data_IF_151472102215
#
_entry.id   IF_151472102215
#
_cell.length_a   1.000
_cell.length_b   1.000
_cell.length_c   1.000
_cell.angle_alpha   90.00
_cell.angle_beta   90.00
_cell.angle_gamma   90.00
#
_symmetry.space_group_name_H-M   'P 1'
#
loop_
_entity.id
_entity.type
_entity.pdbx_description
1 polymer ?
#
# COMPACT_ATOMS: atom_id res chain seq x y z
N UNK A 1 -16.34 1.52 -7.44
CA UNK A 1 -15.58 3.11 -7.17
C UNK A 1 -14.48 2.06 -6.08
N UNK A 2 -12.97 2.83 -6.48
CA UNK A 2 -12.07 1.86 -5.93
C UNK A 2 -11.10 2.67 -4.75
N UNK A 3 -11.17 1.46 -3.96
CA UNK A 3 -10.81 2.11 -2.46
C UNK A 3 -9.21 1.47 -1.78
N UNK A 4 -8.75 1.61 -1.41
CA UNK A 4 -7.11 1.09 -0.63
C UNK A 4 -7.20 1.71 0.25
N UNK A 5 -6.72 0.40 1.35
CA UNK A 5 -6.49 0.58 2.88
C UNK A 5 -5.11 0.22 2.73
N UNK A 6 -4.06 1.56 3.71
CA UNK A 6 -2.85 1.37 3.86
C UNK A 6 -2.91 1.22 5.83
N UNK A 7 -1.97 0.70 5.98
CA UNK A 7 -1.77 0.30 7.71
C UNK A 7 -0.36 0.18 7.94
N UNK A 8 0.10 0.42 9.16
CA UNK A 8 1.61 0.40 9.30
C UNK A 8 1.48 -0.21 10.56
N UNK A 9 1.86 -1.28 10.83
CA UNK A 9 2.45 -2.21 11.57
C UNK A 9 3.63 -2.33 12.11
N UNK A 10 3.38 -2.43 13.70
CA UNK A 10 5.22 -2.17 14.64
C UNK A 10 4.56 -3.13 16.16
N UNK A 11 5.46 -4.18 15.78
CA UNK A 11 5.27 -4.96 17.14
C UNK A 11 4.25 -5.14 17.38
N UNK A 12 3.37 -5.72 16.51
CA UNK A 12 2.32 -6.25 16.21
C UNK A 12 0.67 -5.57 16.79
N UNK A 13 1.26 -3.78 16.76
CA UNK A 13 0.25 -2.79 16.98
C UNK A 13 0.22 -2.11 15.81
N UNK A 14 -1.29 -1.60 15.34
CA UNK A 14 -1.30 -0.97 14.21
C UNK A 14 -0.75 0.59 14.57
N UNK A 15 0.11 1.57 14.09
CA UNK A 15 0.43 2.49 14.07
C UNK A 15 -0.47 3.71 13.61
N UNK A 16 -0.59 3.33 12.39
CA UNK A 16 -1.53 4.52 11.62
C UNK A 16 -2.19 3.58 10.41
N UNK A 17 -2.91 4.16 9.98
CA UNK A 17 -3.72 3.28 8.90
C UNK A 17 -4.04 4.86 8.07
N UNK A 18 -4.83 4.23 6.43
CA UNK A 18 -5.01 5.44 5.59
C UNK A 18 -5.99 4.90 4.66
N UNK A 19 -6.86 5.32 4.42
CA UNK A 19 -8.05 4.89 3.20
C UNK A 19 -7.77 6.29 1.90
N UNK A 20 -7.48 5.58 0.93
CA UNK A 20 -7.54 6.50 -0.46
C UNK A 20 -8.84 5.56 -1.25
N UNK A 21 -9.34 7.16 -1.37
CA UNK A 21 -10.52 6.21 -2.24
C UNK A 21 -10.70 7.31 -3.53
N UNK A 22 -10.37 6.23 -4.80
CA UNK A 22 -10.32 7.54 -6.15
C UNK A 22 -11.75 6.75 -6.97
N UNK A 23 -12.33 7.84 -7.11
CA UNK A 23 -13.40 7.64 -7.57
C UNK A 23 -13.25 7.76 -9.11
N UNK A 24 -12.25 7.98 -10.01
CA UNK A 24 -11.97 7.84 -11.28
C UNK A 24 -12.14 6.31 -11.78
N UNK A 25 -13.44 6.64 -13.10
CA UNK A 25 -13.18 5.39 -13.31
C UNK A 25 -12.46 5.03 -15.02
N UNK A 26 -11.47 6.40 -15.08
CA UNK A 26 -10.58 6.22 -16.25
C UNK A 26 -9.51 5.46 -16.37
N UNK A 27 -9.52 5.59 -14.86
CA UNK A 27 -7.41 4.97 -14.71
C UNK A 27 -7.53 3.36 -14.81
N UNK A 28 -6.44 2.73 -15.16
CA UNK A 28 -6.45 1.35 -14.94
C UNK A 28 -5.86 0.63 -13.54
N UNK A 29 -6.42 -0.12 -13.28
CA UNK A 29 -6.41 -0.92 -11.71
C UNK A 29 -5.17 -0.49 -11.30
N UNK A 30 -3.91 -0.99 -11.85
CA UNK A 30 -2.42 -0.59 -11.75
C UNK A 30 -2.38 0.99 -11.40
N UNK A 31 -2.67 1.77 -11.80
CA UNK A 31 -1.97 3.22 -11.53
C UNK A 31 -2.63 3.72 -10.59
N UNK A 32 -4.21 3.07 -10.33
CA UNK A 32 -4.79 3.68 -8.68
C UNK A 32 -4.06 3.32 -7.88
N UNK A 33 -3.64 2.25 -7.59
CA UNK A 33 -3.11 1.58 -6.54
C UNK A 33 -1.83 2.36 -6.53
N UNK A 34 -0.61 2.37 -7.93
CA UNK A 34 0.46 3.44 -7.77
C UNK A 34 0.18 4.44 -6.83
N UNK A 35 -1.08 5.47 -7.51
CA UNK A 35 -1.51 6.90 -7.40
C UNK A 35 -1.90 6.73 -5.29
N UNK A 36 -2.76 6.35 -5.03
CA UNK A 36 -2.76 5.55 -3.60
C UNK A 36 -1.58 5.57 -2.63
N UNK A 37 -0.59 4.41 -3.24
CA UNK A 37 0.27 4.04 -2.29
C UNK A 37 1.30 5.61 -2.42
N UNK A 38 1.45 6.09 -3.47
CA UNK A 38 2.04 7.03 -3.62
C UNK A 38 1.72 8.46 -2.39
N UNK A 39 0.23 8.51 -2.21
CA UNK A 39 -0.46 9.69 -1.50
C UNK A 39 -0.34 8.78 0.10
N UNK A 40 -0.12 7.52 0.22
CA UNK A 40 0.48 7.11 1.30
C UNK A 40 1.47 7.30 1.90
N UNK A 41 2.69 7.18 1.19
CA UNK A 41 3.92 7.51 1.41
C UNK A 41 4.04 8.71 1.86
N UNK A 42 3.69 10.15 0.97
CA UNK A 42 3.54 10.87 0.83
C UNK A 42 2.94 11.49 2.82
N UNK A 43 2.06 10.89 3.07
CA UNK A 43 1.39 11.25 3.99
C UNK A 43 1.67 10.46 5.48
N UNK A 44 3.01 9.50 4.94
CA UNK A 44 3.26 9.02 5.94
C UNK A 44 4.41 9.49 6.19
N UNK A 45 5.16 10.27 5.44
CA UNK A 45 6.49 10.77 4.98
C UNK A 45 7.39 9.35 5.00
N UNK A 46 7.37 8.67 4.50
CA UNK A 46 8.05 7.53 3.40
C UNK A 46 8.48 7.35 2.22
N UNK A 47 9.49 6.85 2.06
CA UNK A 47 10.03 6.58 0.84
C UNK A 47 8.89 5.20 -0.07
N UNK A 48 8.91 5.59 -1.52
CA UNK A 48 8.13 4.66 -2.28
C UNK A 48 8.51 3.51 -1.92
N UNK A 49 7.69 2.61 -1.41
CA UNK A 49 8.32 1.49 -1.38
C UNK A 49 8.60 0.46 -2.78
N UNK A 50 9.50 -0.62 -2.80
CA UNK A 50 9.94 -1.50 -4.26
C UNK A 50 8.66 -2.57 -4.33
N UNK A 51 8.18 -2.53 -5.14
CA UNK A 51 7.69 -4.02 -5.70
C UNK A 51 8.63 -5.22 -6.00
N UNK A 52 8.26 -5.93 -5.03
CA UNK A 52 8.98 -7.48 -4.79
C UNK A 52 8.07 -8.31 -5.97
N UNK A 53 8.70 -9.17 -6.49
CA UNK A 53 7.71 -10.18 -7.43
C UNK A 53 7.25 -10.69 -6.20
N UNK A 54 7.49 -11.19 -4.79
CA UNK A 54 6.30 -11.75 -3.61
C UNK A 54 5.17 -10.70 -3.38
N UNK A 55 5.44 -9.46 -3.84
CA UNK A 55 4.38 -8.38 -3.25
C UNK A 55 3.51 -8.53 -4.55
N UNK A 56 3.97 -8.45 -5.72
CA UNK A 56 3.16 -8.42 -7.27
C UNK A 56 2.36 -9.81 -7.16
N UNK A 57 2.49 -10.93 -6.76
CA UNK A 57 1.92 -11.97 -6.42
C UNK A 57 1.15 -12.07 -5.32
N UNK A 58 1.42 -11.78 -4.44
CA UNK A 58 0.48 -11.70 -3.18
C UNK A 58 -0.75 -10.76 -3.89
N UNK A 59 -0.31 -9.64 -4.06
CA UNK A 59 -1.68 -8.86 -4.39
C UNK A 59 -2.36 -9.20 -5.74
N UNK A 60 -1.69 -9.74 -6.58
CA UNK A 60 -2.48 -10.18 -7.86
C UNK A 60 -3.61 -11.74 -7.24
N UNK A 61 -3.26 -11.89 -6.13
CA UNK A 61 -3.78 -13.50 -5.95
C UNK A 61 -5.22 -13.52 -4.69
N UNK A 62 -4.28 -12.03 -3.34
CA UNK A 62 -5.87 -11.60 -2.45
C UNK A 62 -5.79 -9.92 -2.66
N UNK A 63 -5.90 -9.35 -3.65
CA UNK A 63 -5.77 -7.75 -3.35
C UNK A 63 -4.97 -6.99 -2.58
N UNK A 64 -4.55 -7.71 -1.69
CA UNK A 64 -3.50 -7.02 -0.39
C UNK A 64 -2.02 -7.85 -0.72
N UNK A 65 -1.49 -6.97 -0.02
CA UNK A 65 -0.01 -6.96 -0.04
C UNK A 65 0.92 -6.49 1.11
N UNK A 66 2.14 -7.03 1.42
CA UNK A 66 2.52 -5.86 3.00
C UNK A 66 4.14 -6.34 2.32
N UNK A 67 4.43 -4.62 2.65
CA UNK A 67 5.34 -4.20 2.36
C UNK A 67 6.81 -4.47 3.59
N UNK A 68 7.68 -4.97 3.52
CA UNK A 68 8.30 -4.86 5.08
C UNK A 68 9.65 -4.55 4.72
N UNK A 69 10.72 -3.91 5.66
CA UNK A 69 11.59 -3.20 5.51
C UNK A 69 12.43 -3.10 4.45
N UNK A 70 12.76 -4.75 3.54
CA UNK A 70 13.55 -4.82 3.11
C UNK A 70 12.90 -4.05 1.52
N UNK A 71 11.65 -4.14 1.57
CA UNK A 71 10.84 -2.99 0.10
C UNK A 71 11.23 -1.81 0.74
N UNK A 72 11.87 -1.24 1.54
CA UNK A 72 12.23 -0.04 1.45
C UNK A 72 13.49 0.44 1.31
N UNK A 73 14.48 1.53 0.56
CA UNK A 73 15.48 2.12 0.84
C UNK A 73 16.02 2.70 1.75
N UNK A 74 14.86 3.49 2.60
CA UNK A 74 15.49 4.33 3.83
C UNK A 74 14.54 3.27 4.84
N UNK A 75 15.32 3.49 6.23
CA UNK A 75 15.23 2.71 7.35
C UNK A 75 13.66 3.39 8.38
N UNK A 76 12.99 1.76 7.97
CA UNK A 76 11.43 2.65 8.44
C UNK A 76 11.68 2.09 10.10
N UNK A 77 10.87 2.33 11.13
CA UNK A 77 10.66 2.16 12.03
C UNK A 77 9.72 1.58 12.47
N UNK A 78 9.30 0.86 11.74
CA UNK A 78 7.66 -0.30 11.47
C UNK A 78 8.42 -1.15 10.86
N UNK A 79 7.29 -2.28 11.04
CA UNK A 79 7.71 -3.58 10.65
C UNK A 79 7.05 -3.75 9.42
N UNK A 80 6.41 -3.55 8.92
CA UNK A 80 5.78 -3.66 7.19
C UNK A 80 4.58 -2.34 7.30
N UNK A 81 4.45 -1.97 6.41
CA UNK A 81 2.92 -1.30 5.47
C UNK A 81 2.28 -2.61 5.25
N UNK A 82 1.01 -2.73 5.33
CA UNK A 82 0.31 -3.91 4.86
C UNK A 82 -0.53 -2.70 3.79
N UNK A 83 -0.66 -3.36 2.65
CA UNK A 83 -2.15 -2.23 1.90
C UNK A 83 -3.13 -3.70 1.03
N UNK A 84 -3.84 -3.45 1.24
CA UNK A 84 -5.09 -4.07 0.77
C UNK A 84 -6.52 -3.12 -0.06
N UNK A 85 -6.75 -3.55 -1.27
CA UNK A 85 -7.80 -3.26 -2.44
C UNK A 85 -9.07 -3.71 -1.28
N UNK A 86 -9.58 -2.60 -1.34
CA UNK A 86 -11.45 -2.82 -0.52
C UNK A 86 -12.06 -3.19 -1.63
N UNK A 87 -12.29 -2.07 -2.54
CA UNK A 87 -13.56 -2.40 -3.71
C UNK A 87 -12.52 -2.25 -5.08
N UNK A 88 -12.99 -2.57 -5.69
CA UNK A 88 -12.55 -3.10 -7.55
C UNK A 88 -13.36 -2.55 -8.03
N UNK A 89 -13.61 -1.78 -8.64
CA UNK A 89 -15.26 -1.34 -10.26
C UNK A 89 -14.40 -1.98 -11.29
#
# INVERSE_FOLDING_TARGET
>A
MFRIWGKIWKDNHLLQDITICDAATDKNRTRKVFDAIEEMCYTFDLSKPIWLESNIQDFQRRDKTRFTKDSFIDEIDFDYLEIQMLEED
#
